data_IF_059306690413
#
_entry.id   IF_059306690413
#
_cell.length_a   1.000
_cell.length_b   1.000
_cell.length_c   1.000
_cell.angle_alpha   90.00
_cell.angle_beta   90.00
_cell.angle_gamma   90.00
#
_symmetry.space_group_name_H-M   'P 1'
#
loop_
_entity.id
_entity.type
_entity.pdbx_description
1 polymer ?
#
# COMPACT_ATOMS: atom_id res chain seq x y z
N UNK A 1 -14.23 -2.12 -1.88
CA UNK A 1 -14.17 -1.58 -3.41
C UNK A 1 -13.64 -0.20 -3.87
N UNK A 2 -13.59 0.64 -3.10
CA UNK A 2 -13.13 2.32 -3.41
C UNK A 2 -11.97 2.09 -3.74
N UNK A 3 -10.56 1.35 -2.77
CA UNK A 3 -9.17 1.23 -3.21
C UNK A 3 -9.02 0.32 -4.44
N UNK A 4 -9.63 -0.35 -4.92
CA UNK A 4 -9.36 -1.02 -6.08
C UNK A 4 -9.91 -0.25 -7.19
N UNK A 5 -11.03 0.54 -7.52
CA UNK A 5 -10.79 1.33 -8.56
C UNK A 5 -10.22 2.80 -8.49
N UNK A 6 -9.87 3.34 -7.27
CA UNK A 6 -8.62 4.39 -7.12
C UNK A 6 -7.84 3.75 -7.57
N UNK A 7 -7.31 2.56 -7.57
CA UNK A 7 -5.51 1.89 -7.90
C UNK A 7 -5.33 1.51 -9.53
N UNK A 8 -6.88 1.19 -10.07
CA UNK A 8 -7.10 1.08 -11.63
C UNK A 8 -6.94 2.29 -12.21
N UNK A 9 -7.73 3.15 -11.89
CA UNK A 9 -7.31 4.64 -12.11
C UNK A 9 -6.06 5.12 -12.54
N UNK A 10 -5.33 5.11 -11.19
CA UNK A 10 -3.74 5.35 -10.95
C UNK A 10 -3.05 4.58 -11.73
N UNK A 11 -3.06 3.41 -12.08
CA UNK A 11 -2.73 1.88 -12.80
C UNK A 11 -2.93 2.43 -14.55
N UNK A 12 -4.69 2.69 -14.90
CA UNK A 12 -4.29 3.25 -16.36
C UNK A 12 -3.90 4.55 -16.73
N UNK A 13 -3.59 5.99 -15.83
CA UNK A 13 -2.86 6.77 -16.37
C UNK A 13 -1.08 6.67 -16.22
N UNK A 14 -0.71 5.75 -14.99
CA UNK A 14 0.66 5.88 -14.68
C UNK A 14 1.29 4.72 -15.14
N UNK A 15 1.14 3.56 -15.22
CA UNK A 15 1.48 2.27 -15.60
C UNK A 15 1.83 2.13 -17.27
N UNK A 16 3.22 1.58 -17.21
CA UNK A 16 4.30 1.82 -18.16
C UNK A 16 5.08 3.01 -18.38
N UNK A 17 4.62 4.03 -17.25
CA UNK A 17 5.40 5.37 -17.43
C UNK A 17 7.01 5.48 -17.18
N UNK A 18 7.61 3.96 -16.18
CA UNK A 18 8.92 3.41 -15.73
C UNK A 18 8.54 2.48 -15.06
N UNK A 19 9.82 1.62 -15.04
CA UNK A 19 9.72 0.26 -14.35
C UNK A 19 9.51 0.50 -12.73
N UNK A 20 10.24 1.31 -12.64
CA UNK A 20 9.94 1.70 -10.96
C UNK A 20 8.00 2.28 -10.67
N UNK A 21 7.43 2.73 -11.53
CA UNK A 21 6.43 3.30 -11.10
C UNK A 21 5.15 1.62 -11.06
N UNK A 22 5.42 0.58 -12.12
CA UNK A 22 5.14 -0.55 -12.60
C UNK A 22 5.17 -1.43 -11.89
N UNK A 23 6.44 -1.40 -11.19
CA UNK A 23 6.75 -2.74 -9.97
C UNK A 23 6.01 -2.25 -8.61
N UNK A 24 5.64 -0.58 -8.26
CA UNK A 24 5.35 0.24 -7.19
C UNK A 24 3.56 -0.49 -7.32
N UNK A 25 3.37 -0.83 -8.48
CA UNK A 25 1.45 -0.51 -8.48
C UNK A 25 1.45 -2.03 -8.73
N UNK A 26 2.53 -3.14 -9.29
CA UNK A 26 1.78 -4.65 -9.37
C UNK A 26 2.28 -4.94 -8.01
N UNK A 27 3.30 -4.37 -6.74
CA UNK A 27 3.17 -4.72 -5.23
C UNK A 27 2.06 -4.18 -4.03
N UNK A 28 1.85 -2.82 -4.57
CA UNK A 28 0.44 -2.85 -4.39
C UNK A 28 -1.14 -3.29 -4.73
N UNK A 29 -1.02 -3.76 -6.19
CA UNK A 29 -2.03 -4.78 -6.67
C UNK A 29 -2.00 -6.01 -5.63
N UNK A 30 -1.34 -6.64 -5.13
CA UNK A 30 -1.18 -7.93 -4.82
C UNK A 30 -1.52 -7.57 -3.11
N UNK A 31 -1.02 -6.24 -2.63
CA UNK A 31 -1.86 -6.10 -1.10
C UNK A 31 -3.46 -5.91 -1.01
N UNK A 32 -3.58 -5.08 -2.35
CA UNK A 32 -5.36 -4.83 -2.00
C UNK A 32 -5.87 -5.79 -2.29
N UNK A 33 -5.70 -6.67 -2.81
CA UNK A 33 -6.25 -8.40 -3.23
C UNK A 33 -6.34 -8.92 -2.34
N UNK A 34 -5.62 -9.33 -1.37
CA UNK A 34 -5.78 -9.61 0.04
C UNK A 34 -6.18 -9.31 0.99
N UNK A 35 -5.91 -8.34 1.21
CA UNK A 35 -7.06 -7.29 1.93
C UNK A 35 -8.65 -7.37 1.53
N UNK A 36 -9.08 -7.28 0.78
CA UNK A 36 -10.11 -7.62 0.32
C UNK A 36 -10.41 -9.03 0.37
N UNK A 37 -9.90 -9.93 -0.03
CA UNK A 37 -10.16 -11.41 0.57
C UNK A 37 -10.25 -11.27 2.15
N UNK A 38 -9.93 -10.77 3.08
CA UNK A 38 -9.79 -10.90 4.92
C UNK A 38 -11.11 -9.80 4.61
N UNK A 39 -11.59 -8.59 4.03
CA UNK A 39 -12.63 -7.98 4.63
C UNK A 39 -14.02 -8.46 3.82
N UNK A 40 -13.71 -9.24 2.82
CA UNK A 40 -14.89 -10.09 2.25
C UNK A 40 -15.53 -11.27 3.48
N UNK A 41 -14.65 -12.06 3.89
CA UNK A 41 -15.01 -12.76 5.15
C UNK A 41 -15.64 -12.36 6.30
N UNK A 42 -15.80 -10.83 6.33
CA UNK A 42 -16.61 -10.24 8.33
C UNK A 42 -17.83 -10.19 7.54
N UNK A 43 -18.08 -10.15 8.60
CA UNK A 43 -19.79 -10.54 9.10
C UNK A 43 -20.61 -9.55 8.50
N UNK A 44 -21.06 -9.35 7.28
CA UNK A 44 -21.87 -8.48 6.60
C UNK A 44 -23.24 -8.48 7.72
N UNK A 45 -23.77 -7.64 8.79
CA UNK A 45 -24.71 -7.68 9.63
C UNK A 45 -26.46 -8.07 8.37
N UNK A 46 -26.46 -8.65 7.16
CA UNK A 46 -27.49 -8.45 6.82
C UNK A 46 -27.49 -10.04 5.47
N UNK A 47 -26.51 -10.56 5.45
CA UNK A 47 -26.19 -12.38 5.27
C UNK A 47 -26.53 -13.22 5.90
N UNK A 48 -27.43 -14.00 5.80
CA UNK A 48 -27.33 -15.23 6.25
C UNK A 48 -26.27 -16.46 5.99
N UNK A 49 -25.52 -16.39 6.01
CA UNK A 49 -24.42 -17.23 5.35
C UNK A 49 -22.92 -16.90 6.27
N UNK A 50 -22.98 -18.59 7.06
CA UNK A 50 -21.98 -18.87 8.14
C UNK A 50 -20.40 -17.98 7.05
N UNK A 51 -19.92 -16.79 7.12
CA UNK A 51 -18.54 -16.20 6.68
C UNK A 51 -17.90 -16.73 7.97
N UNK A 52 -16.78 -17.95 7.87
CA UNK A 52 -15.68 -18.04 8.69
C UNK A 52 -15.02 -17.00 8.76
N UNK A 53 -14.86 -16.72 9.94
CA UNK A 53 -13.20 -15.64 10.67
C UNK A 53 -12.16 -16.21 9.84
N UNK A 54 -11.33 -15.14 8.97
CA UNK A 54 -10.25 -15.57 8.58
C UNK A 54 -8.83 -16.39 9.19
N UNK A 55 -8.59 -17.64 8.40
CA UNK A 55 -7.58 -18.16 8.89
C UNK A 55 -6.43 -17.72 9.33
N UNK A 56 -6.10 -18.44 10.40
CA UNK A 56 -4.60 -17.33 10.79
C UNK A 56 -3.03 -17.67 9.77
N UNK A 57 -3.43 -18.03 8.74
CA UNK A 57 -2.86 -18.20 7.71
C UNK A 57 -3.08 -17.20 6.39
N UNK A 58 -3.80 -17.14 6.17
CA UNK A 58 -4.29 -15.97 5.59
C UNK A 58 -4.30 -14.73 6.27
N UNK A 59 -4.26 -14.40 7.74
CA UNK A 59 -3.76 -12.82 8.01
C UNK A 59 -2.19 -12.92 8.03
N UNK A 60 -1.59 -14.27 8.45
CA UNK A 60 -0.24 -14.38 8.06
C UNK A 60 0.41 -13.97 6.99
N UNK A 61 -0.04 -14.66 5.91
CA UNK A 61 0.11 -13.83 4.48
C UNK A 61 0.33 -12.46 3.89
N UNK A 62 -1.11 -11.68 4.95
CA UNK A 62 -1.33 -10.09 4.22
C UNK A 62 -0.68 -9.31 5.61
N UNK A 63 -0.29 -9.98 6.82
CA UNK A 63 0.80 -9.06 7.60
C UNK A 63 2.10 -9.01 7.01
N UNK A 64 2.58 -10.40 6.34
CA UNK A 64 3.59 -10.61 5.83
C UNK A 64 4.29 -9.40 4.81
N UNK A 65 2.66 -9.64 3.38
CA UNK A 65 3.25 -9.18 2.23
C UNK A 65 2.67 -6.89 2.60
N UNK A 66 2.29 -6.83 4.23
CA UNK A 66 1.74 -5.44 4.42
C UNK A 66 3.18 -5.06 4.85
N UNK A 67 3.90 -5.72 5.66
CA UNK A 67 5.64 -5.20 6.07
C UNK A 67 6.42 -5.46 4.94
N UNK A 68 6.24 -6.34 3.97
CA UNK A 68 7.50 -6.38 2.66
C UNK A 68 6.88 -5.09 2.19
N UNK A 69 5.61 -4.69 1.44
CA UNK A 69 5.31 -3.50 1.02
C UNK A 69 5.67 -2.43 1.24
N UNK A 70 5.77 -2.34 3.02
CA UNK A 70 5.92 -0.79 3.82
C UNK A 70 7.57 -0.74 3.19
N UNK A 71 8.34 -1.62 3.62
CA UNK A 71 10.15 -2.19 3.77
C UNK A 71 10.88 -1.89 2.28
N UNK A 72 9.82 -2.69 0.85
CA UNK A 72 10.18 -2.26 -0.32
C UNK A 72 9.64 -0.56 -0.78
N UNK A 73 8.78 -0.05 -0.36
CA UNK A 73 8.43 1.42 -0.12
C UNK A 73 9.41 2.15 0.14
N UNK A 74 10.32 1.90 1.17
CA UNK A 74 11.02 2.94 2.35
C UNK A 74 12.86 2.60 1.72
N UNK A 75 12.78 1.13 0.97
CA UNK A 75 14.40 1.07 0.97
C UNK A 75 14.64 0.51 -0.61
N UNK A 76 13.66 0.00 -1.56
CA UNK A 76 13.88 -0.36 -2.89
C UNK A 76 13.30 1.16 -3.50
N UNK A 77 11.90 1.21 -3.47
CA UNK A 77 11.26 2.26 -4.36
C UNK A 77 12.06 3.68 -4.63
N UNK A 78 12.25 4.00 -3.33
CA UNK A 78 12.74 5.08 -2.84
C UNK A 78 14.20 5.46 -3.85
N UNK A 79 14.96 4.16 -3.55
CA UNK A 79 16.28 4.71 -4.25
C UNK A 79 16.09 4.34 -5.78
N UNK A 80 15.30 3.47 -6.24
CA UNK A 80 15.27 3.33 -7.48
C UNK A 80 14.92 4.70 -8.29
N UNK A 81 13.82 5.54 -7.42
CA UNK A 81 13.25 6.94 -7.91
C UNK A 81 14.63 7.87 -7.70
N UNK A 82 15.39 7.66 -6.73
CA UNK A 82 16.48 9.28 -6.42
C UNK A 82 17.37 8.64 -7.43
N UNK A 83 18.03 7.06 -7.78
CA UNK A 83 18.94 6.78 -9.05
C UNK A 83 18.61 7.35 -10.16
N UNK A 84 17.19 7.36 -10.54
CA UNK A 84 16.81 8.01 -12.07
C UNK A 84 16.66 9.40 -11.75
N UNK A 85 16.77 10.25 -10.75
CA UNK A 85 16.85 11.26 -10.96
C UNK A 85 17.89 11.68 -10.84
N UNK A 86 18.97 10.86 -10.30
CA UNK A 86 20.32 11.95 -10.36
C UNK A 86 20.96 11.19 -11.97
N UNK A 87 20.50 10.26 -12.60
CA UNK A 87 20.68 10.36 -13.81
C UNK A 87 20.59 11.35 -15.07
N UNK A 88 18.82 12.20 -14.50
CA UNK A 88 18.56 13.06 -15.22
C UNK A 88 18.69 14.04 -15.03
N UNK A 89 19.42 14.55 -13.95
CA UNK A 89 19.54 15.54 -13.20
C UNK A 89 19.22 16.35 -12.45
N UNK A 90 17.87 15.48 -12.26
CA UNK A 90 16.28 16.21 -11.53
C UNK A 90 16.89 16.18 -9.66
N UNK A 91 16.36 17.07 -9.21
CA UNK A 91 16.70 17.00 -7.76
C UNK A 91 14.53 17.56 -7.68
N UNK A 92 14.82 16.41 -6.27
CA UNK A 92 13.11 16.38 -5.53
C UNK A 92 12.61 17.56 -4.85
N UNK A 93 11.66 18.08 -5.20
CA UNK A 93 11.29 19.49 -4.72
C UNK A 93 11.03 19.41 -3.10
N UNK A 94 9.98 20.52 -2.80
CA UNK A 94 9.81 20.52 -1.27
C UNK A 94 8.22 19.90 -1.72
N UNK A 95 7.85 19.47 -2.35
CA UNK A 95 6.57 18.60 -2.55
C UNK A 95 6.65 17.86 -2.49
N UNK A 96 7.51 16.89 -2.91
CA UNK A 96 8.02 15.65 -3.46
C UNK A 96 8.28 15.12 -1.92
N UNK A 97 9.40 16.00 -1.10
CA UNK A 97 9.70 15.71 0.21
C UNK A 97 8.48 15.48 1.06
N UNK A 98 7.40 16.90 1.18
CA UNK A 98 6.60 16.32 1.59
C UNK A 98 5.52 15.55 1.64
N UNK A 99 5.46 15.18 0.27
CA UNK A 99 4.69 14.05 -0.27
C UNK A 99 4.80 12.68 0.84
N UNK A 100 6.41 12.54 0.91
CA UNK A 100 7.02 11.56 1.22
C UNK A 100 6.63 11.34 2.79
N UNK A 101 7.04 12.55 3.54
CA UNK A 101 7.00 12.01 4.73
C UNK A 101 5.11 11.88 5.14
N UNK A 102 4.18 12.51 4.55
CA UNK A 102 3.04 12.12 5.01
C UNK A 102 2.83 10.24 4.66
N UNK A 103 3.44 9.66 3.73
CA UNK A 103 3.97 8.59 3.65
C UNK A 103 4.64 7.50 4.98
N UNK A 104 5.46 7.98 5.20
CA UNK A 104 6.28 7.41 6.22
C UNK A 104 5.17 8.03 7.42
N UNK A 105 4.25 8.82 7.90
CA UNK A 105 3.78 8.71 8.98
C UNK A 105 2.06 7.71 8.93
N UNK A 106 2.18 7.04 8.01
CA UNK A 106 1.43 5.95 7.95
C UNK A 106 1.97 4.83 7.99
N UNK A 107 3.57 4.57 8.55
CA UNK A 107 3.99 3.35 8.65
C UNK A 107 3.45 3.06 10.07
N UNK A 108 3.98 3.91 11.32
CA UNK A 108 3.50 2.93 12.30
C UNK A 108 1.97 2.48 12.67
N UNK A 109 0.91 2.86 12.40
CA UNK A 109 -0.05 2.32 12.79
C UNK A 109 -0.53 1.16 11.70
N UNK A 110 0.27 0.74 10.56
CA UNK A 110 0.70 -0.57 9.48
C UNK A 110 1.62 -1.19 10.33
N UNK A 111 2.54 -1.11 11.04
CA UNK A 111 3.50 -1.85 11.95
C UNK A 111 2.32 -2.09 12.93
N UNK A 112 1.87 -1.29 13.98
CA UNK A 112 1.04 -2.16 14.76
C UNK A 112 0.03 -3.25 14.47
N UNK A 113 -0.18 -3.35 13.33
CA UNK A 113 -1.10 -4.07 13.13
C UNK A 113 -0.48 -5.36 12.97
N UNK A 114 0.63 -5.18 11.92
CA UNK A 114 1.59 -6.71 11.92
C UNK A 114 2.07 -6.75 13.05
N UNK A 115 2.28 -6.24 14.43
CA UNK A 115 3.17 -6.90 15.66
C UNK A 115 2.02 -7.44 15.99
N UNK A 116 0.41 -7.11 16.08
CA UNK A 116 -0.29 -7.78 16.84
C UNK A 116 -0.83 -8.83 16.12
N UNK A 117 -0.82 -9.51 14.89
CA UNK A 117 -1.73 -10.37 13.98
C UNK A 117 -0.75 -10.97 13.62
N UNK A 118 0.90 -10.87 12.98
CA UNK A 118 1.67 -11.75 12.55
C UNK A 118 1.88 -13.19 13.07
N UNK A 119 1.52 -13.39 14.25
CA UNK A 119 1.96 -14.30 15.22
C UNK A 119 0.23 -14.97 15.87
N UNK A 120 -0.53 -14.86 15.39
CA UNK A 120 -1.84 -15.49 15.93
C UNK A 120 -2.26 -16.98 15.64
N UNK A 121 -2.30 -17.41 16.32
CA UNK A 121 -2.90 -19.30 16.27
C UNK A 121 -4.46 -19.42 16.10
N UNK A 122 -4.64 -20.47 16.03
CA UNK A 122 -6.07 -21.16 15.75
C UNK A 122 -6.95 -20.99 17.52
N UNK A 123 -6.14 -20.99 18.18
CA UNK A 123 -6.23 -21.19 19.45
C UNK A 123 -6.38 -19.26 20.03
N UNK A 124 -5.64 -18.36 19.24
CA UNK A 124 -6.14 -17.19 19.66
C UNK A 124 -7.49 -16.24 19.26
N UNK A 125 -8.06 -15.65 20.79
CA UNK A 125 -8.61 -14.51 20.09
C UNK A 125 -9.22 -13.79 19.05
N UNK A 126 -9.42 -13.71 17.42
CA UNK A 126 -9.38 -12.86 17.29
C UNK A 126 -10.29 -11.73 17.47
N UNK A 127 -10.52 -11.28 18.67
CA UNK A 127 -11.84 -10.06 18.74
C UNK A 127 -11.16 -9.10 18.69
N UNK A 128 -11.54 -8.20 18.14
CA UNK A 128 -11.69 -6.78 17.60
C UNK A 128 -10.80 -6.75 16.47
N UNK A 129 -10.37 -8.01 15.76
CA UNK A 129 -9.67 -8.10 14.30
C UNK A 129 -10.42 -7.65 13.11
N UNK A 130 -11.70 -7.29 13.68
CA UNK A 130 -12.42 -6.75 12.23
C UNK A 130 -12.05 -5.08 12.49
N UNK A 131 -12.50 -4.58 13.54
CA UNK A 131 -11.87 -3.56 13.55
C UNK A 131 -10.59 -2.92 13.56
N UNK A 132 -9.41 -3.96 13.85
CA UNK A 132 -8.13 -3.35 13.15
C UNK A 132 -7.73 -3.45 12.26
N UNK A 133 -8.71 -4.60 11.22
CA UNK A 133 -8.89 -4.73 9.87
C UNK A 133 -9.30 -3.18 8.98
N UNK A 134 -10.39 -2.59 9.74
CA UNK A 134 -10.83 -1.77 9.29
C UNK A 134 -9.83 -0.92 9.49
N UNK A 135 -9.36 -0.33 10.28
CA UNK A 135 -8.49 0.71 10.85
C UNK A 135 -7.49 0.74 9.97
N UNK A 136 -6.88 -0.42 9.41
CA UNK A 136 -5.61 -0.80 8.72
C UNK A 136 -5.99 -0.29 7.43
N UNK A 137 -7.47 -0.84 6.87
CA UNK A 137 -7.67 -0.31 5.71
C UNK A 137 -8.02 0.84 5.21
N UNK A 138 -8.28 1.80 6.07
CA UNK A 138 -8.32 3.72 6.33
C UNK A 138 -7.14 4.16 6.33
N UNK A 139 -6.08 3.05 6.88
CA UNK A 139 -4.85 3.69 7.00
C UNK A 139 -4.29 3.43 5.52
N UNK A 140 -4.31 1.95 5.17
CA UNK A 140 -4.02 1.88 3.44
C UNK A 140 -4.61 2.93 2.53
N UNK A 141 -5.85 2.86 2.97
CA UNK A 141 -6.67 4.00 1.31
C UNK A 141 -5.94 5.39 1.65
N UNK A 142 -5.34 5.87 2.86
CA UNK A 142 -5.16 7.13 3.00
C UNK A 142 -3.42 7.09 2.28
N UNK A 143 -2.80 6.07 2.90
CA UNK A 143 -1.64 6.19 2.08
C UNK A 143 -1.65 5.86 0.83
N UNK A 144 -2.47 5.13 0.01
CA UNK A 144 -2.20 4.75 -1.39
C UNK A 144 -2.65 6.17 -2.25
N UNK A 145 -3.73 6.79 -1.67
CA UNK A 145 -3.60 8.49 -2.35
C UNK A 145 -2.76 9.33 -1.93
N UNK A 146 -1.98 9.37 -1.01
CA UNK A 146 -0.54 10.14 -1.12
C UNK A 146 0.44 9.52 -1.63
N UNK A 147 0.72 8.30 -2.03
CA UNK A 147 1.49 7.75 -2.81
C UNK A 147 1.04 7.96 -4.16
N UNK A 148 -0.73 7.76 -4.77
CA UNK A 148 -0.64 8.46 -6.18
C UNK A 148 -0.35 9.76 -6.48
N UNK A 149 -0.12 10.77 -5.80
CA UNK A 149 0.19 11.97 -5.89
C UNK A 149 1.91 11.79 -5.94
N UNK A 150 2.34 11.28 -5.12
CA UNK A 150 4.02 10.48 -4.94
C UNK A 150 4.16 10.08 -6.59
N UNK A 151 3.46 9.23 -7.14
CA UNK A 151 3.75 8.68 -8.47
C UNK A 151 3.45 9.63 -9.33
N UNK A 152 2.84 10.59 -9.62
CA UNK A 152 2.60 11.85 -10.43
C UNK A 152 3.63 12.82 -10.44
N UNK A 153 4.24 13.12 -9.50
CA UNK A 153 4.99 13.83 -9.45
C UNK A 153 6.43 13.29 -9.94
N UNK A 154 6.56 11.87 -9.80
CA UNK A 154 7.67 11.08 -9.97
C UNK A 154 7.68 10.89 -12.07
N UNK A 155 6.37 10.72 -12.23
CA UNK A 155 6.24 10.24 -13.70
C UNK A 155 6.10 11.92 -14.74
N UNK A 156 5.59 12.81 -13.81
CA UNK A 156 5.70 14.24 -14.11
C UNK A 156 7.67 14.53 -14.32
N UNK A 157 8.49 14.37 -13.45
CA UNK A 157 9.29 14.73 -13.05
C UNK A 157 10.48 14.09 -13.96
N UNK A 158 10.13 12.47 -14.63
CA UNK A 158 10.89 11.55 -15.91
C UNK A 158 10.36 11.86 -17.12
N UNK A 159 8.84 12.74 -17.42
CA UNK A 159 8.89 13.26 -18.50
C UNK A 159 9.69 14.37 -18.79
N UNK A 160 9.86 15.36 -18.11
CA UNK A 160 10.57 16.48 -18.16
C UNK A 160 12.21 16.19 -19.26
N UNK A 161 12.51 16.73 -20.00
CA UNK A 161 14.50 16.46 -20.71
C UNK A 161 15.30 17.07 -19.75
N UNK A 162 16.14 16.46 -19.82
CA UNK A 162 17.49 17.10 -18.48
C UNK A 162 17.69 18.69 -19.69
N UNK A 163 17.55 20.01 -18.44
CA UNK A 163 17.83 21.08 -18.90
C UNK A 163 16.80 22.32 -19.56
N UNK A 164 15.51 21.82 -19.15
CA UNK A 164 14.56 22.79 -19.50
C UNK A 164 14.39 24.43 -18.33
#
# INVERSE_FOLDING_TARGET
MVMLKKFKHTQEQWGGSSDVIDHWLETRQRLIVEYCKLASLQPCANKSTVLELPSPPEIHSFCEHLVDYISEGHYQIYDMVMDKWQSTGFTATDEINQTYAKIVLTTEPLIEFYERYSAVDEKDDLENFDNALSDVGETMEYRFEVEDHLIQLIADSLSVPPGA
#
